data_IF_113765612578
#
_entry.id   IF_113765612578
#
_cell.length_a   1.000
_cell.length_b   1.000
_cell.length_c   1.000
_cell.angle_alpha   90.00
_cell.angle_beta   90.00
_cell.angle_gamma   90.00
#
_symmetry.space_group_name_H-M   'P 1'
#
loop_
_entity.id
_entity.type
_entity.pdbx_description
1 polymer ?
#
# COMPACT_ATOMS: atom_id res chain seq x y z
N UNK A 1 5.27 -2.65 -23.18
CA UNK A 1 5.41 -1.57 -22.71
C UNK A 1 5.11 -0.79 -21.77
N UNK A 2 5.44 -0.59 -20.10
CA UNK A 2 5.60 -0.45 -19.04
C UNK A 2 5.15 1.36 -18.94
N UNK A 3 3.43 1.28 -19.06
CA UNK A 3 2.63 2.66 -19.28
C UNK A 3 3.30 3.87 -17.95
N UNK A 4 3.70 4.65 -18.36
CA UNK A 4 4.60 5.46 -17.63
C UNK A 4 3.44 6.00 -16.59
N UNK A 5 3.49 6.24 -15.30
CA UNK A 5 2.39 6.86 -14.54
C UNK A 5 2.61 8.47 -14.68
N UNK A 6 2.44 9.27 -15.11
CA UNK A 6 2.24 10.30 -15.27
C UNK A 6 2.57 10.93 -13.93
N UNK A 7 3.62 12.14 -14.00
CA UNK A 7 4.55 12.95 -12.93
C UNK A 7 3.24 13.89 -12.44
N UNK A 8 2.62 14.43 -13.10
CA UNK A 8 1.33 15.87 -13.30
C UNK A 8 0.57 14.93 -12.33
N UNK A 9 -0.05 13.15 -12.00
CA UNK A 9 -0.90 12.84 -11.44
C UNK A 9 -0.85 12.55 -10.42
N UNK A 10 0.13 12.01 -9.45
CA UNK A 10 1.19 12.00 -8.63
C UNK A 10 1.71 12.73 -7.51
N UNK A 11 1.85 14.64 -8.49
CA UNK A 11 1.80 15.73 -8.20
C UNK A 11 0.54 16.12 -7.22
N UNK A 12 -0.69 16.02 -8.37
CA UNK A 12 -2.12 16.07 -7.96
C UNK A 12 -2.44 15.70 -6.66
N UNK A 13 -1.95 13.90 -6.83
CA UNK A 13 -2.61 13.25 -5.77
C UNK A 13 -1.73 13.77 -4.40
N UNK A 14 -0.35 14.27 -4.49
CA UNK A 14 0.38 14.70 -3.29
C UNK A 14 -0.71 15.94 -3.11
N UNK A 15 -1.10 16.90 -3.43
CA UNK A 15 -1.36 18.13 -2.83
C UNK A 15 -3.49 17.60 -2.34
N UNK A 16 -3.91 16.63 -2.85
CA UNK A 16 -4.53 15.80 -2.33
C UNK A 16 -4.77 15.38 -1.25
N UNK A 17 -3.71 14.84 -0.76
CA UNK A 17 -2.76 14.22 0.35
C UNK A 17 -2.85 15.08 1.47
N UNK A 18 -1.58 16.39 0.81
CA UNK A 18 -1.32 17.57 2.07
C UNK A 18 -3.05 18.47 2.56
N UNK A 19 -3.82 18.09 1.86
CA UNK A 19 -5.42 19.05 2.23
C UNK A 19 -5.72 17.82 2.41
N UNK A 20 -5.97 16.52 2.55
CA UNK A 20 -6.46 15.78 3.51
C UNK A 20 -6.01 15.63 5.01
N UNK A 21 -4.51 16.75 5.22
CA UNK A 21 -4.56 17.03 7.19
C UNK A 21 -5.37 17.28 7.08
N UNK A 22 -5.53 18.62 6.74
CA UNK A 22 -6.79 19.67 7.03
C UNK A 22 -7.81 19.38 7.69
N UNK A 23 -8.76 17.77 7.31
CA UNK A 23 -9.83 17.39 7.86
C UNK A 23 -9.40 16.35 9.18
N UNK A 24 -9.77 16.92 10.08
CA UNK A 24 -9.84 15.70 11.19
C UNK A 24 -11.08 14.68 10.92
N UNK A 25 -10.31 13.53 11.68
CA UNK A 25 -11.49 12.58 11.97
C UNK A 25 -11.61 12.22 13.21
N UNK A 26 -10.89 10.65 13.25
CA UNK A 26 -10.71 10.03 14.60
C UNK A 26 -10.11 10.46 15.68
N UNK A 27 -10.49 10.78 17.13
CA UNK A 27 -9.04 11.39 18.34
C UNK A 27 -8.22 10.38 18.43
N UNK A 28 -7.07 10.34 18.41
CA UNK A 28 -5.73 9.62 18.94
C UNK A 28 -5.81 9.52 20.45
N UNK A 29 -5.79 8.11 20.88
CA UNK A 29 -5.74 7.73 22.47
C UNK A 29 -4.57 8.20 22.98
N UNK A 30 -4.43 8.77 23.81
CA UNK A 30 -3.55 9.08 24.80
C UNK A 30 -2.70 10.64 23.74
N UNK A 31 -2.67 10.36 23.01
CA UNK A 31 -1.64 12.07 22.26
C UNK A 31 -2.57 13.39 22.68
N UNK A 32 -4.09 13.90 22.52
CA UNK A 32 -4.70 15.30 22.06
C UNK A 32 -4.55 15.26 20.77
N UNK A 33 -4.08 14.25 20.13
CA UNK A 33 -4.02 14.98 18.40
C UNK A 33 -5.37 13.83 18.24
N UNK A 34 -5.55 14.41 16.97
CA UNK A 34 -6.45 13.29 15.62
C UNK A 34 -6.19 12.55 14.57
N UNK A 35 -6.11 11.45 14.34
CA UNK A 35 -6.15 11.16 12.88
C UNK A 35 -6.88 12.59 11.64
N UNK A 36 -6.43 12.31 10.55
CA UNK A 36 -6.83 13.10 9.43
C UNK A 36 -7.43 12.15 8.37
N UNK A 37 -7.75 12.43 7.45
CA UNK A 37 -8.45 11.99 6.01
C UNK A 37 -7.42 11.19 5.50
N UNK A 38 -5.97 11.70 6.03
CA UNK A 38 -4.80 11.02 5.28
C UNK A 38 -4.50 9.78 5.42
N UNK A 39 -5.21 9.15 6.60
CA UNK A 39 -5.26 7.71 6.90
C UNK A 39 -6.34 7.08 5.87
N UNK A 40 -6.95 7.52 5.08
CA UNK A 40 -7.67 6.76 3.83
C UNK A 40 -6.98 7.20 2.81
N UNK A 41 -5.91 8.24 2.71
CA UNK A 41 -5.47 8.83 1.39
C UNK A 41 -3.94 7.97 0.97
N UNK A 42 -3.55 7.98 2.77
CA UNK A 42 -1.97 7.43 2.09
C UNK A 42 -2.12 6.00 1.78
N UNK A 43 -2.77 4.86 2.28
CA UNK A 43 -2.99 3.33 1.39
C UNK A 43 -3.19 3.65 -0.32
N UNK A 44 -3.95 4.56 -0.65
CA UNK A 44 -4.37 4.54 -2.04
C UNK A 44 -3.12 5.22 -2.71
N UNK A 45 -2.06 5.59 -2.53
CA UNK A 45 -0.91 6.78 -3.03
C UNK A 45 -0.24 5.29 -3.52
N UNK A 46 -0.39 4.21 -2.55
CA UNK A 46 0.50 2.81 -2.99
C UNK A 46 -0.06 2.52 -3.58
N UNK A 47 -1.86 1.95 -3.82
CA UNK A 47 -2.49 1.34 -4.30
C UNK A 47 -2.43 1.42 -5.77
N UNK A 48 -2.29 3.08 -6.17
CA UNK A 48 -2.66 3.62 -7.57
C UNK A 48 -0.94 3.82 -7.71
N UNK A 49 -0.23 4.33 -7.40
CA UNK A 49 0.98 4.51 -8.49
C UNK A 49 2.12 3.47 -7.84
N UNK A 50 1.78 2.43 -6.66
CA UNK A 50 3.16 1.78 -6.66
C UNK A 50 4.07 2.00 -5.40
N UNK A 51 4.39 0.99 -4.85
CA UNK A 51 5.37 1.25 -3.84
C UNK A 51 5.99 2.53 -4.00
N UNK A 52 7.01 2.67 -4.51
CA UNK A 52 8.28 4.30 -4.85
C UNK A 52 7.49 5.12 -5.11
N UNK A 53 6.64 5.10 -6.06
CA UNK A 53 5.71 6.36 -6.42
C UNK A 53 4.79 6.60 -5.19
N UNK A 54 4.41 5.94 -4.89
CA UNK A 54 3.19 6.21 -3.95
C UNK A 54 3.48 6.65 -2.25
N UNK A 55 4.78 6.11 -2.36
CA UNK A 55 5.45 6.49 -1.25
C UNK A 55 5.85 7.83 -0.96
N UNK A 56 6.53 7.96 -2.25
CA UNK A 56 7.05 9.64 -2.61
C UNK A 56 5.64 10.28 -2.68
N UNK A 57 5.34 9.94 -3.67
CA UNK A 57 3.82 10.53 -3.54
C UNK A 57 2.95 11.46 -1.88
N UNK A 58 3.21 10.04 -1.02
CA UNK A 58 2.44 10.22 0.22
C UNK A 58 3.27 11.26 0.88
N UNK A 59 4.68 11.10 1.05
CA UNK A 59 6.13 11.78 1.55
C UNK A 59 5.92 13.29 1.58
N UNK A 60 5.67 13.29 0.25
CA UNK A 60 5.48 14.94 -0.16
C UNK A 60 4.33 15.80 0.44
N UNK A 61 3.23 14.82 0.23
CA UNK A 61 1.77 15.24 0.62
C UNK A 61 1.73 15.65 2.34
N UNK A 62 2.47 14.22 2.93
CA UNK A 62 2.30 13.99 4.35
C UNK A 62 2.84 15.57 4.84
N UNK A 63 4.49 15.71 4.27
CA UNK A 63 5.28 16.90 4.68
C UNK A 63 4.95 17.91 4.57
N UNK A 64 4.09 18.30 3.37
CA UNK A 64 3.34 19.24 3.41
C UNK A 64 2.13 19.82 4.30
N UNK A 65 1.25 18.82 4.28
CA UNK A 65 0.10 18.85 5.40
C UNK A 65 0.69 18.83 6.83
N UNK A 66 1.47 18.17 7.51
CA UNK A 66 2.15 17.83 9.15
C UNK A 66 2.21 19.83 8.77
N UNK A 67 2.71 20.45 7.64
CA UNK A 67 3.11 22.04 7.98
C UNK A 67 1.55 22.95 7.95
N UNK A 68 0.49 22.44 7.36
CA UNK A 68 -0.46 23.20 7.42
C UNK A 68 -1.39 22.71 8.55
N UNK A 69 -1.66 21.77 8.80
CA UNK A 69 -2.17 21.26 9.88
C UNK A 69 -1.93 20.19 11.51
N UNK A 70 -1.09 21.07 11.71
CA UNK A 70 0.10 20.51 13.03
C UNK A 70 -0.30 19.83 14.18
N UNK A 71 -2.15 20.02 13.96
CA UNK A 71 -3.08 19.75 15.01
C UNK A 71 -3.32 17.40 14.52
N UNK A 72 -3.12 17.50 13.63
CA UNK A 72 -2.93 16.52 13.11
C UNK A 72 -1.44 15.35 13.18
N UNK A 73 -0.60 16.24 13.03
CA UNK A 73 0.80 15.84 13.63
C UNK A 73 1.20 15.51 14.42
N UNK A 74 0.89 14.34 15.00
CA UNK A 74 1.05 14.00 16.65
C UNK A 74 2.47 13.13 16.84
N UNK A 75 3.21 13.04 15.74
CA UNK A 75 4.66 13.27 15.41
C UNK A 75 4.92 14.48 15.56
N UNK A 76 4.72 15.79 15.40
CA UNK A 76 4.90 16.61 14.65
C UNK A 76 5.82 16.60 12.89
N UNK A 77 6.49 17.16 12.47
CA UNK A 77 7.26 16.77 11.28
C UNK A 77 7.55 15.17 10.92
N UNK A 78 7.71 14.70 11.84
CA UNK A 78 7.79 12.61 11.36
C UNK A 78 6.42 12.38 10.89
N UNK A 79 5.50 12.57 11.33
CA UNK A 79 4.23 12.12 11.16
C UNK A 79 3.90 11.60 9.54
N UNK A 80 4.82 12.35 8.10
CA UNK A 80 4.42 12.06 7.18
C UNK A 80 5.08 10.45 7.27
N UNK A 81 6.67 10.28 7.93
CA UNK A 81 7.06 9.03 7.73
C UNK A 81 5.84 7.77 7.86
N UNK A 82 4.87 7.81 8.36
CA UNK A 82 3.63 6.64 8.76
C UNK A 82 3.47 6.75 7.22
N UNK A 83 2.67 7.54 7.05
CA UNK A 83 1.59 7.79 6.00
C UNK A 83 2.78 7.11 4.78
N UNK A 84 3.87 7.73 4.61
CA UNK A 84 5.09 7.15 3.61
C UNK A 84 5.19 5.82 3.65
N UNK A 85 5.28 5.08 4.96
CA UNK A 85 5.74 3.75 4.87
C UNK A 85 4.20 3.12 4.81
N UNK A 86 3.24 3.28 5.13
CA UNK A 86 1.56 2.93 4.26
C UNK A 86 1.41 2.97 3.26
N UNK A 87 2.16 4.11 2.54
CA UNK A 87 1.66 3.82 1.23
C UNK A 87 2.83 2.81 0.40
N UNK A 88 3.89 3.01 0.89
CA UNK A 88 4.77 1.92 0.64
C UNK A 88 4.42 0.17 0.95
N UNK A 89 4.31 -0.13 1.86
CA UNK A 89 3.59 -1.12 2.20
C UNK A 89 2.61 -1.78 1.45
N UNK A 90 1.01 -1.02 1.37
CA UNK A 90 0.16 -1.04 0.75
C UNK A 90 0.40 -1.25 -0.91
N UNK A 91 1.14 -0.41 -1.30
CA UNK A 91 1.66 -0.72 -2.78
C UNK A 91 2.38 -2.06 -3.05
N UNK A 92 3.41 -2.30 -1.97
CA UNK A 92 3.83 -3.72 -1.95
C UNK A 92 2.65 -4.79 -2.23
N UNK A 93 1.92 -4.74 -1.39
CA UNK A 93 0.41 -5.45 -1.32
C UNK A 93 -0.09 -5.31 -2.77
N UNK A 94 -0.42 -4.43 -3.07
CA UNK A 94 -1.81 -4.46 -4.05
C UNK A 94 -0.66 -4.84 -5.58
N UNK A 95 0.55 -4.15 -5.84
CA UNK A 95 1.67 -4.17 -7.38
C UNK A 95 2.53 -6.05 -7.30
N UNK A 96 2.27 -6.80 -5.72
CA UNK A 96 2.70 -8.15 -5.63
C UNK A 96 4.66 -7.98 -5.80
N UNK A 97 4.95 -7.02 -6.10
CA UNK A 97 6.55 -7.26 -6.36
C UNK A 97 7.22 -5.99 -5.92
N UNK A 98 8.39 -6.05 -4.85
CA UNK A 98 9.67 -5.25 -4.92
C UNK A 98 10.09 -5.40 -6.19
N UNK A 99 10.08 -3.38 -6.02
CA UNK A 99 10.73 -3.31 -7.64
C UNK A 99 12.54 -3.34 -7.51
N UNK A 100 13.02 -3.57 -6.01
CA UNK A 100 14.68 -4.20 -6.12
C UNK A 100 15.37 -5.00 -6.12
N UNK A 101 14.62 -5.82 -6.01
CA UNK A 101 15.10 -7.30 -6.03
C UNK A 101 14.47 -8.35 -7.23
N UNK A 102 14.75 -8.32 -8.36
CA UNK A 102 14.77 -9.77 -9.43
C UNK A 102 15.68 -10.09 -9.52
N UNK A 103 15.95 -11.08 -8.65
CA UNK A 103 17.02 -12.27 -8.99
C UNK A 103 16.81 -13.01 -9.92
N UNK A 104 17.01 -12.81 -11.15
CA UNK A 104 17.42 -13.49 -12.44
C UNK A 104 17.54 -15.23 -12.15
N UNK A 105 17.34 -16.04 -12.32
CA UNK A 105 17.44 -17.31 -13.07
C UNK A 105 17.18 -18.40 -11.85
N UNK A 106 15.73 -19.35 -12.46
CA UNK A 106 15.25 -20.67 -11.79
C UNK A 106 15.14 -20.72 -10.60
N UNK A 107 14.19 -19.91 -9.75
CA UNK A 107 14.68 -20.27 -8.31
C UNK A 107 13.76 -18.52 -7.70
N UNK A 108 13.37 -18.02 -8.57
CA UNK A 108 13.23 -16.20 -7.76
C UNK A 108 12.25 -16.73 -6.57
N UNK A 109 12.71 -16.64 -5.44
CA UNK A 109 11.76 -16.53 -4.14
C UNK A 109 11.76 -14.60 -4.00
N UNK A 110 10.17 -14.37 -4.43
CA UNK A 110 10.34 -12.60 -4.53
C UNK A 110 9.82 -12.52 -2.92
N UNK A 111 10.39 -11.67 -2.23
CA UNK A 111 10.20 -10.94 -0.83
C UNK A 111 9.28 -9.86 -1.34
N UNK A 112 8.61 -9.96 -0.94
CA UNK A 112 7.52 -8.77 -0.85
C UNK A 112 7.89 -8.01 0.19
N UNK A 113 7.64 -6.57 -0.62
CA UNK A 113 8.57 -5.65 0.48
C UNK A 113 7.84 -4.71 1.59
N UNK A 114 6.71 -5.11 1.26
CA UNK A 114 5.97 -5.23 2.77
C UNK A 114 6.44 -6.01 4.05
N UNK A 115 6.73 -7.49 4.03
CA UNK A 115 7.36 -8.17 4.53
C UNK A 115 8.48 -7.82 5.35
N UNK A 116 9.31 -7.07 4.86
CA UNK A 116 10.76 -6.31 5.25
C UNK A 116 10.07 -5.18 6.22
N UNK A 117 9.34 -4.84 5.91
CA UNK A 117 8.58 -3.30 7.04
C UNK A 117 8.10 -4.26 8.13
N UNK A 118 7.13 -5.11 8.19
CA UNK A 118 6.74 -6.33 9.43
C UNK A 118 8.11 -6.52 10.04
N UNK A 119 9.02 -7.09 9.55
CA UNK A 119 9.89 -7.59 10.40
C UNK A 119 10.79 -6.43 10.96
N UNK A 120 11.26 -5.58 10.58
CA UNK A 120 12.18 -4.22 11.00
C UNK A 120 11.21 -3.39 11.58
N UNK A 121 9.74 -3.62 11.60
CA UNK A 121 8.71 -3.17 12.53
C UNK A 121 8.83 -3.83 13.96
N UNK A 122 8.64 -5.35 13.99
CA UNK A 122 8.58 -6.36 15.03
C UNK A 122 10.29 -6.05 15.83
N UNK A 123 11.08 -6.11 15.13
CA UNK A 123 12.46 -5.74 15.57
C UNK A 123 12.37 -4.74 16.78
N UNK A 124 12.36 -3.51 15.85
CA UNK A 124 12.50 -2.06 16.61
C UNK A 124 11.10 -1.67 17.71
N UNK A 125 10.37 -2.37 17.71
CA UNK A 125 9.42 -2.88 18.84
C UNK A 125 9.81 -3.66 20.22
N UNK A 126 10.68 -4.61 20.03
CA UNK A 126 11.41 -6.00 20.52
C UNK A 126 12.77 -4.78 21.34
N UNK A 127 13.04 -4.21 20.55
CA UNK A 127 14.51 -2.79 21.37
C UNK A 127 14.10 -2.26 22.32
N UNK A 128 12.75 -2.26 22.38
CA UNK A 128 12.24 -1.53 23.66
C UNK A 128 11.89 -1.83 25.00
N UNK A 129 11.74 -1.85 25.93
CA UNK A 129 11.82 -2.47 27.15
C UNK A 129 10.16 -2.71 27.75
N UNK A 130 9.56 -1.54 27.26
CA UNK A 130 8.24 -1.31 27.48
C UNK A 130 7.60 -2.57 26.28
N UNK A 131 7.84 -2.29 25.20
CA UNK A 131 7.40 -3.07 24.03
C UNK A 131 7.44 -4.48 24.15
N UNK A 132 8.32 -4.59 25.12
CA UNK A 132 9.16 -6.02 25.40
C UNK A 132 7.44 -6.92 26.51
N UNK A 133 7.31 -6.00 27.46
CA UNK A 133 6.43 -5.98 28.67
C UNK A 133 4.68 -6.42 27.96
N UNK A 134 4.30 -5.88 26.72
CA UNK A 134 3.36 -6.06 25.75
C UNK A 134 3.36 -6.84 24.64
N UNK A 135 4.07 -8.21 25.08
CA UNK A 135 3.72 -8.66 24.04
C UNK A 135 2.43 -9.15 23.10
N UNK A 136 1.41 -8.94 23.53
CA UNK A 136 0.05 -9.14 22.94
C UNK A 136 -0.47 -8.28 21.71
N UNK A 137 0.13 -6.69 22.18
CA UNK A 137 -0.12 -5.64 21.08
C UNK A 137 0.11 -5.86 20.03
N UNK A 138 1.66 -5.98 19.70
CA UNK A 138 2.12 -6.86 18.13
C UNK A 138 1.60 -7.38 17.84
N UNK A 139 2.00 -8.59 18.51
CA UNK A 139 0.99 -10.07 18.28
C UNK A 139 -0.53 -9.96 17.83
N UNK A 140 -1.15 -9.43 18.20
CA UNK A 140 -2.19 -9.13 17.80
C UNK A 140 -2.59 -8.21 15.75
N UNK A 141 -1.81 -7.23 16.59
CA UNK A 141 -1.55 -6.44 15.11
C UNK A 141 -1.02 -6.62 14.21
N UNK A 142 -0.07 -7.08 14.08
CA UNK A 142 1.27 -7.79 13.05
C UNK A 142 0.48 -8.26 12.48
N UNK A 143 0.32 -9.29 13.66
CA UNK A 143 -0.32 -10.76 13.13
C UNK A 143 -1.85 -10.63 11.93
N UNK A 144 -2.41 -9.66 12.45
CA UNK A 144 -3.44 -9.14 11.79
C UNK A 144 -3.22 -8.56 10.19
N UNK A 145 -1.98 -7.29 10.66
CA UNK A 145 -1.28 -6.77 9.47
C UNK A 145 -0.64 -7.54 8.44
N UNK A 146 0.04 -9.02 8.95
CA UNK A 146 0.72 -9.82 8.05
C UNK A 146 -0.11 -10.69 7.53
N UNK A 147 -1.39 -11.51 8.06
CA UNK A 147 -2.61 -12.11 7.39
C UNK A 147 -2.89 -10.96 6.31
N UNK A 148 -3.48 -10.10 6.25
CA UNK A 148 -4.05 -9.34 5.36
C UNK A 148 -2.89 -8.88 3.76
N UNK A 149 -1.48 -8.85 4.54
CA UNK A 149 -0.41 -8.84 3.73
C UNK A 149 -0.74 -9.60 2.39
N UNK A 150 -0.66 -10.79 3.16
CA UNK A 150 -0.66 -12.59 2.48
C UNK A 150 -1.61 -12.62 1.68
N UNK A 151 -3.21 -12.10 2.19
CA UNK A 151 -4.33 -12.36 1.67
C UNK A 151 -4.50 -11.39 0.67
N UNK A 152 -4.14 -10.00 0.46
CA UNK A 152 -3.99 -8.78 -0.14
C UNK A 152 -3.26 -9.39 -1.35
N UNK A 153 -1.79 -9.54 -1.29
CA UNK A 153 -1.57 -10.24 -2.48
C UNK A 153 -1.57 -11.29 -3.23
N UNK A 154 -1.77 -12.39 -2.30
CA UNK A 154 -2.39 -13.52 -3.60
C UNK A 154 -3.81 -12.53 -4.13
N UNK A 155 -4.51 -12.20 -3.66
CA UNK A 155 -5.74 -11.76 -4.27
C UNK A 155 -5.77 -10.49 -5.19
N UNK A 156 -4.36 -9.40 -5.18
CA UNK A 156 -4.50 -8.81 -5.93
C UNK A 156 -4.08 -9.17 -7.15
N UNK A 157 -3.68 -10.13 -7.72
CA UNK A 157 -3.00 -10.86 -8.79
C UNK A 157 -4.49 -11.09 -9.71
N UNK A 158 -5.74 -11.55 -8.89
CA UNK A 158 -6.67 -12.02 -9.46
C UNK A 158 -7.72 -10.47 -9.54
N UNK A 159 -7.43 -9.87 -8.47
CA UNK A 159 -8.82 -8.87 -8.40
C UNK A 159 -7.88 -7.69 -9.68
N UNK A 160 -6.61 -7.10 -9.42
CA UNK A 160 -6.11 -6.01 -10.90
C UNK A 160 -5.83 -6.53 -11.85
N UNK A 161 -5.93 -7.94 -12.07
CA UNK A 161 -6.05 -8.59 -13.59
C UNK A 161 -7.45 -8.70 -14.05
N UNK A 162 -7.60 -9.23 -14.65
CA UNK A 162 -8.78 -9.67 -15.10
C UNK A 162 -10.59 -9.74 -14.30
N UNK A 163 -9.82 -9.58 -13.09
CA UNK A 163 -10.79 -10.34 -11.65
C UNK A 163 -11.86 -8.67 -12.26
N UNK A 164 -13.17 -9.52 -11.84
CA UNK A 164 -14.44 -8.62 -12.10
C UNK A 164 -14.57 -7.60 -10.91
N UNK A 165 -15.54 -6.39 -11.09
CA UNK A 165 -15.50 -5.35 -10.17
C UNK A 165 -15.78 -5.78 -8.41
N UNK A 166 -16.30 -6.63 -8.15
CA UNK A 166 -16.65 -7.32 -6.99
C UNK A 166 -15.51 -7.54 -6.03
N UNK A 167 -14.95 -8.07 -6.64
CA UNK A 167 -13.22 -8.79 -6.30
C UNK A 167 -12.59 -7.46 -5.40
N UNK A 168 -12.74 -6.58 -6.85
CA UNK A 168 -11.76 -5.67 -6.00
C UNK A 168 -11.90 -4.55 -4.56
N UNK A 169 -13.15 -4.64 -4.48
CA UNK A 169 -13.56 -4.46 -3.24
C UNK A 169 -12.85 -5.10 -2.07
N UNK A 170 -12.77 -6.21 -1.50
CA UNK A 170 -11.84 -6.99 -0.17
C UNK A 170 -10.59 -6.84 -0.56
N UNK A 171 -10.18 -6.76 -1.80
CA UNK A 171 -8.96 -6.95 -2.27
C UNK A 171 -8.11 -5.96 -1.81
N UNK A 172 -8.80 -4.12 -2.00
CA UNK A 172 -8.62 -2.91 -2.19
C UNK A 172 -8.22 -3.13 -0.34
N UNK A 173 -9.73 -3.42 0.48
CA UNK A 173 -9.81 -3.53 1.31
C UNK A 173 -7.93 -4.16 2.43
N UNK A 174 -7.90 -5.43 2.04
CA UNK A 174 -6.97 -5.89 2.71
C UNK A 174 -5.14 -4.97 2.72
N UNK A 175 -5.25 -4.70 1.39
CA UNK A 175 -4.14 -4.20 0.66
C UNK A 175 -4.20 -2.66 1.81
N UNK A 176 -5.29 -2.01 2.04
CA UNK A 176 -5.27 -0.38 2.72
C UNK A 176 -4.94 -1.39 4.26
N UNK A 177 -5.48 -2.28 4.28
CA UNK A 177 -5.53 -2.11 5.99
C UNK A 177 -4.10 -2.88 6.25
N UNK A 178 -3.46 -4.12 5.74
CA UNK A 178 -2.14 -4.49 5.77
C UNK A 178 -1.05 -3.01 5.97
N UNK A 179 -1.50 -2.04 4.77
CA UNK A 179 -0.44 -1.24 4.44
C UNK A 179 -1.13 -0.55 5.42
N UNK A 180 -1.71 0.29 6.14
CA UNK A 180 -1.83 1.08 7.47
C UNK A 180 -1.17 0.11 8.55
N UNK A 181 -1.39 -1.09 9.10
CA UNK A 181 -1.09 -1.47 9.96
C UNK A 181 1.05 -1.73 9.57
N UNK A 182 1.32 -1.85 8.55
CA UNK A 182 2.85 -1.73 8.35
C UNK A 182 3.39 -0.19 8.92
N UNK A 183 2.35 0.94 8.24
CA UNK A 183 3.04 2.34 8.66
C UNK A 183 2.92 2.59 10.23
N UNK A 184 1.90 1.45 11.38
CA UNK A 184 1.85 1.42 12.36
C UNK A 184 2.89 1.01 13.26
N UNK A 185 3.95 0.34 12.53
CA UNK A 185 4.90 -0.82 13.09
C UNK A 185 6.19 0.35 13.44
N UNK A 186 5.63 1.30 12.24
CA UNK A 186 6.84 2.76 12.25
C UNK A 186 6.25 3.57 13.22
N UNK A 187 5.04 3.81 13.15
CA UNK A 187 4.37 4.91 14.56
C UNK A 187 4.46 3.96 15.55
N UNK A 188 4.32 3.18 16.18
CA UNK A 188 4.49 2.71 17.24
C UNK A 188 6.06 2.29 18.13
N UNK A 189 6.48 2.12 17.38
CA UNK A 189 8.09 2.16 17.53
C UNK A 189 8.72 3.90 17.86
N UNK A 190 8.05 4.74 17.17
CA UNK A 190 8.24 6.06 17.38
C UNK A 190 7.46 6.38 18.79
N UNK A 191 6.54 5.82 18.84
CA UNK A 191 5.38 5.79 20.08
C UNK A 191 6.02 5.66 21.59
N UNK A 192 6.85 4.42 21.28
CA UNK A 192 7.01 3.72 22.41
C UNK A 192 8.80 4.78 23.09
N UNK A 193 9.39 5.31 21.97
CA UNK A 193 11.06 6.37 21.71
C UNK A 193 10.13 7.44 22.32
N UNK A 194 9.49 8.08 22.13
CA UNK A 194 8.70 9.47 22.29
C UNK A 194 7.86 10.17 23.57
N UNK A 195 7.03 8.92 23.54
CA UNK A 195 5.94 9.02 24.65
C UNK A 195 5.72 8.25 25.64
N UNK A 196 5.55 8.72 27.08
CA UNK A 196 5.75 7.73 28.19
C UNK A 196 4.18 6.90 28.15
N UNK A 197 3.75 6.31 27.67
CA UNK A 197 2.07 5.64 27.25
C UNK A 197 2.36 4.54 28.52
N UNK A 198 1.66 4.47 29.47
CA UNK A 198 1.60 3.39 30.19
C UNK A 198 0.78 1.99 29.82
N UNK A 199 1.62 0.86 30.38
CA UNK A 199 1.09 -0.70 29.92
C UNK A 199 -0.52 -0.68 29.64
N UNK A 200 -1.20 -0.51 30.46
CA UNK A 200 -2.40 -0.07 30.23
C UNK A 200 -3.34 -0.05 28.86
N UNK A 201 -2.46 1.41 28.45
CA UNK A 201 -3.16 1.67 27.27
C UNK A 201 -2.81 1.29 26.14
N UNK A 202 -1.68 0.68 26.50
CA UNK A 202 -1.21 -0.70 25.22
C UNK A 202 -2.18 -1.75 25.40
N UNK A 203 -2.20 -2.71 26.50
CA UNK A 203 -3.08 -3.54 26.19
C UNK A 203 -4.99 -3.30 25.50
N UNK A 204 -5.45 -1.94 26.30
CA UNK A 204 -6.21 -1.22 25.22
C UNK A 204 -6.37 -1.42 23.78
N UNK A 205 -5.04 -0.72 23.40
CA UNK A 205 -5.05 -0.97 22.39
C UNK A 205 -4.71 -2.06 21.24
N UNK A 206 -4.60 -3.09 21.80
CA UNK A 206 -4.77 -4.59 21.20
C UNK A 206 -6.00 -4.95 20.56
N UNK A 207 -6.93 -4.05 21.04
CA UNK A 207 -8.61 -3.97 20.70
C UNK A 207 -8.70 -2.85 19.62
N UNK A 208 -8.18 -1.65 20.03
CA UNK A 208 -8.80 -0.30 19.67
C UNK A 208 -8.36 -0.36 17.91
N UNK A 209 -7.08 -0.56 17.97
CA UNK A 209 -5.89 -0.15 16.99
C UNK A 209 -6.15 -0.91 16.22
N UNK A 210 -6.71 -2.18 15.60
CA UNK A 210 -6.78 -3.17 14.68
C UNK A 210 -8.11 -2.85 13.92
N UNK A 211 -9.29 -2.03 15.04
CA UNK A 211 -10.71 -2.12 14.58
C UNK A 211 -10.63 -0.39 13.91
N UNK A 212 -9.59 0.26 14.62
CA UNK A 212 -9.39 1.89 13.81
C UNK A 212 -9.12 1.87 12.27
N UNK A 213 -8.27 0.96 12.21
CA UNK A 213 -7.49 0.66 10.90
C UNK A 213 -8.77 0.06 10.26
N UNK A 214 -9.12 -0.97 10.25
CA UNK A 214 -10.26 -1.82 9.65
C UNK A 214 -11.80 -0.42 9.26
N UNK A 215 -11.55 0.24 10.04
CA UNK A 215 -12.53 1.74 9.99
C UNK A 215 -12.06 2.17 8.65
N UNK A 216 -10.71 2.83 8.70
CA UNK A 216 -9.87 3.55 7.76
C UNK A 216 -9.94 3.10 6.23
N UNK A 217 -9.27 1.94 6.33
CA UNK A 217 -9.88 0.67 5.28
C UNK A 217 -10.99 0.44 4.65
N UNK A 218 -11.84 0.32 5.42
CA UNK A 218 -13.45 0.51 4.63
C UNK A 218 -13.40 1.89 3.75
N UNK A 219 -13.23 3.27 4.44
CA UNK A 219 -12.91 4.70 3.75
C UNK A 219 -12.16 4.50 2.34
N UNK A 220 -10.89 3.89 2.43
CA UNK A 220 -10.30 3.74 1.39
C UNK A 220 -10.56 2.91 0.91
N UNK A 221 -11.04 1.94 1.06
CA UNK A 221 -12.02 0.65 -0.29
C UNK A 221 -13.30 2.02 -1.13
N UNK A 222 -14.09 2.23 -0.29
CA UNK A 222 -15.14 3.47 -0.45
C UNK A 222 -14.38 4.35 -1.54
N UNK A 223 -13.25 5.33 -1.15
CA UNK A 223 -13.24 6.21 -2.41
C UNK A 223 -12.41 5.35 -3.51
N UNK A 224 -11.38 4.22 -3.18
CA UNK A 224 -10.30 3.58 -4.03
C UNK A 224 -10.95 2.96 -4.88
N UNK A 225 -12.02 2.18 -4.81
CA UNK A 225 -12.74 1.29 -5.90
C UNK A 225 -13.44 2.20 -6.86
N UNK A 226 -14.44 3.12 -6.54
CA UNK A 226 -14.76 4.02 -8.41
C UNK A 226 -13.53 4.76 -9.02
N UNK A 227 -12.51 5.01 -7.58
CA UNK A 227 -11.41 5.98 -8.57
C UNK A 227 -10.48 4.59 -9.97
N UNK A 228 -10.40 3.07 -9.12
CA UNK A 228 -9.39 2.16 -10.08
C UNK A 228 -10.63 2.19 -10.73
N UNK A 229 -11.72 2.09 -10.72
CA UNK A 229 -12.64 1.63 -12.43
C UNK A 229 -13.11 2.99 -12.74
N UNK A 230 -13.02 4.26 -12.26
CA UNK A 230 -13.54 4.97 -12.92
C UNK A 230 -12.44 6.10 -13.95
N UNK A 231 -11.39 6.05 -13.29
CA UNK A 231 -10.28 6.32 -13.99
C UNK A 231 -9.41 6.18 -15.36
N UNK A 232 -9.30 4.84 -15.08
CA UNK A 232 -9.27 4.26 -16.52
C UNK A 232 -10.10 4.72 -17.96
N UNK A 233 -11.33 4.60 -17.52
CA UNK A 233 -12.30 4.98 -18.51
C UNK A 233 -12.11 6.25 -19.35
N UNK A 234 -11.34 7.32 -18.93
CA UNK A 234 -11.28 8.73 -18.86
C UNK A 234 -9.89 8.85 -19.26
N UNK A 235 -8.91 7.33 -19.62
CA UNK A 235 -7.39 7.61 -20.13
C UNK A 235 -6.28 7.40 -19.03
N UNK A 236 -6.97 7.42 -18.05
CA UNK A 236 -5.89 8.12 -16.63
C UNK A 236 -5.41 6.83 -16.05
N UNK A 237 -4.43 5.99 -15.98
CA UNK A 237 -4.00 4.93 -15.29
C UNK A 237 -3.57 4.86 -14.41
N UNK A 238 -4.21 4.01 -13.38
CA UNK A 238 -3.96 4.21 -11.92
C UNK A 238 -4.24 2.49 -11.30
N UNK A 239 -3.30 2.25 -10.50
CA UNK A 239 -3.64 0.70 -9.94
C UNK A 239 -2.33 -0.39 -10.81
N UNK A 240 -2.34 -1.68 -10.48
CA UNK A 240 -1.11 -2.47 -10.90
C UNK A 240 -1.72 -3.19 -12.32
N UNK A 241 -0.51 -2.87 -12.77
CA UNK A 241 -1.07 -3.14 -14.58
C UNK A 241 -1.48 -4.54 -14.46
N UNK A 242 -2.67 -4.97 -15.57
CA UNK A 242 -3.21 -5.99 -16.03
C UNK A 242 -1.90 -6.86 -15.83
N UNK A 243 -1.64 -8.12 -15.32
CA UNK A 243 -0.89 -9.00 -15.45
C UNK A 243 -0.97 -9.34 -16.88
N UNK A 244 0.21 -9.51 -18.12
CA UNK A 244 -0.09 -9.82 -19.64
C UNK A 244 0.10 -11.42 -18.88
N UNK A 245 -1.43 -11.75 -19.57
CA UNK A 245 -1.01 -13.42 -19.29
C UNK A 245 0.15 -14.07 -20.49
N UNK A 246 1.05 -14.38 -20.46
CA UNK A 246 1.60 -14.81 -20.67
C UNK A 246 1.38 -15.70 -22.31
N UNK A 247 1.47 -14.88 -23.45
CA UNK A 247 1.43 -15.50 -24.70
C UNK A 247 1.71 -16.44 -24.68
N UNK A 248 1.23 -17.28 -24.95
CA UNK A 248 1.75 -18.49 -25.17
C UNK A 248 2.64 -18.45 -26.50
N UNK A 249 3.74 -19.12 -26.33
CA UNK A 249 5.11 -18.95 -27.30
C UNK A 249 4.56 -18.87 -28.92
N UNK A 250 3.98 -17.85 -29.11
CA UNK A 250 3.66 -17.84 -30.62
C UNK A 250 3.67 -19.01 -31.80
N UNK A 251 2.87 -19.74 -32.21
CA UNK A 251 3.27 -21.70 -32.19
C UNK A 251 3.88 -21.05 -33.48
N UNK A 252 4.66 -22.22 -34.00
CA UNK A 252 5.49 -21.52 -35.08
C UNK A 252 5.03 -21.58 -36.01
N UNK A 253 5.72 -19.85 -36.55
CA UNK A 253 5.42 -18.93 -37.73
C UNK A 253 5.07 -19.75 -38.94
N UNK A 254 3.80 -20.46 -39.12
CA UNK A 254 3.15 -21.19 -40.67
C UNK A 254 4.20 -20.17 -41.52
N UNK A 255 5.36 -21.44 -42.04
CA UNK A 255 6.20 -21.13 -42.78
C UNK A 255 4.98 -20.99 -44.34
N UNK A 256 4.99 -19.56 -45.20
CA UNK A 256 4.11 -19.25 -45.96
C UNK A 256 4.79 -20.24 -47.13
N UNK A 257 4.14 -21.31 -47.45
CA UNK A 257 4.28 -21.96 -48.33
C UNK A 257 4.83 -20.98 -50.06
N UNK A 258 6.10 -21.36 -49.81
CA UNK A 258 6.21 -20.41 -51.53
C UNK A 258 5.40 -20.68 -52.48
N UNK A 259 4.86 -19.55 -53.52
CA UNK A 259 4.13 -19.89 -54.37
C UNK A 259 5.13 -21.07 -55.32
N UNK A 260 3.98 -21.80 -56.08
CA UNK A 260 4.61 -22.83 -56.93
C UNK A 260 5.21 -21.62 -58.72
N UNK A 261 5.88 -22.65 -58.71
CA UNK A 261 6.85 -21.93 -59.98
C UNK A 261 5.79 -21.83 -61.18
N UNK A 262 5.88 -20.71 -61.93
CA UNK A 262 5.31 -20.29 -62.84
C UNK A 262 6.01 -21.03 -63.90
N UNK A 263 4.97 -22.00 -64.54
CA UNK A 263 5.04 -23.24 -66.24
C UNK A 263 5.48 -21.99 -67.12
N UNK A 264 5.96 -22.07 -67.20
CA UNK A 264 6.49 -21.37 -68.65
C UNK A 264 5.99 -22.06 -70.13
N UNK A 265 5.02 -21.49 -70.19
CA UNK A 265 4.34 -22.13 -71.52
C UNK A 265 5.67 -21.82 -72.84
N UNK A 266 5.22 -23.01 -73.53
CA UNK A 266 5.98 -23.11 -74.93
C UNK A 266 4.69 -22.82 -75.91
#
# INVERSE_FOLDING_TARGET
MTKKIHPALVASWAAIVAAGHILPTIPIVGTGSTFSLTAVLSPLSGIFFGPLAGALCSAAGGFVGSLLAPHTAWLGLGTFIIGTVTAFTSGCIAWGRWPLVSVNSSGSFVINGGIIVYIIGAILWFTQEMGRSVIRFPAVLYGLGFIALVAGTLLGKKAFGLGGKILKFPTLWLCAFGGMIGGATVGNFFTLLLFKVPREAWLALTVTAPLERAVFSVGAMLVGVPLLIGLPKIGVQVGPPPEEVDKAPAGPTQTQAAPPPEADGA
#
